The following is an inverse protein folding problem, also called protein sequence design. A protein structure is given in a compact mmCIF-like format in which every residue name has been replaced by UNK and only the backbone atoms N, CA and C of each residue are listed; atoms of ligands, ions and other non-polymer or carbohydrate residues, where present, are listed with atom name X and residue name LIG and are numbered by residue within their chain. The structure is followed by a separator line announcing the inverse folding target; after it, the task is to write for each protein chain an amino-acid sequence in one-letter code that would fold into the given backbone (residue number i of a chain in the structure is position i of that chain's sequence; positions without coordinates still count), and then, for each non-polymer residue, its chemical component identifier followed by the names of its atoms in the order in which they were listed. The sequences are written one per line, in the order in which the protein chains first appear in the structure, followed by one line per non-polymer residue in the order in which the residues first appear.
data_IF_516010409614
#
_entry.id   IF_516010409614
#
_cell.length_a   1.000
_cell.length_b   1.000
_cell.length_c   1.000
_cell.angle_alpha   90.00
_cell.angle_beta   90.00
_cell.angle_gamma   90.00
#
_symmetry.space_group_name_H-M   'P 1'
#
loop_
_entity.id
_entity.type
_entity.pdbx_description
1 polymer ?
#
# COMPACT_ATOMS: atom_id res chain seq x y z
N UNK A 1 -16.65 -15.62 3.58
CA UNK A 1 -16.72 -14.54 3.25
C UNK A 1 -15.60 -14.52 2.00
N UNK A 2 -14.35 -14.50 2.58
CA UNK A 2 -13.06 -14.36 1.53
C UNK A 2 -13.26 -15.44 0.49
N UNK A 3 -13.11 -16.98 0.90
CA UNK A 3 -13.30 -18.04 -0.38
C UNK A 3 -14.34 -17.83 -1.44
N UNK A 4 -15.93 -16.86 -0.62
CA UNK A 4 -16.69 -16.49 -2.10
C UNK A 4 -16.41 -16.04 -2.48
N UNK A 5 -15.94 -14.60 -2.52
CA UNK A 5 -15.41 -13.52 -3.09
C UNK A 5 -13.92 -13.98 -3.47
N UNK A 6 -13.00 -14.68 -3.31
CA UNK A 6 -12.34 -15.00 -4.37
C UNK A 6 -12.65 -16.27 -6.04
N UNK A 7 -14.20 -17.01 -5.22
CA UNK A 7 -14.61 -17.88 -6.61
C UNK A 7 -15.90 -16.87 -7.24
N UNK A 8 -16.24 -16.30 -6.95
CA UNK A 8 -16.70 -15.00 -7.32
C UNK A 8 -16.28 -13.43 -7.63
N UNK A 9 -15.21 -13.35 -7.93
CA UNK A 9 -14.72 -12.22 -8.32
C UNK A 9 -15.32 -11.32 -9.55
N UNK A 10 -15.21 -10.06 -8.87
CA UNK A 10 -15.36 -8.85 -9.87
C UNK A 10 -14.75 -8.58 -11.03
N UNK A 11 -15.70 -8.83 -12.11
CA UNK A 11 -15.05 -8.63 -13.52
C UNK A 11 -13.70 -9.20 -14.13
N UNK A 12 -13.81 -10.96 -13.64
CA UNK A 12 -13.17 -11.25 -14.14
C UNK A 12 -13.12 -12.66 -13.98
N UNK A 13 -12.47 -14.30 -14.73
CA UNK A 13 -12.63 -15.43 -13.88
C UNK A 13 -12.38 -15.82 -12.60
N UNK A 14 -12.64 -17.02 -12.26
CA UNK A 14 -11.77 -17.06 -10.53
C UNK A 14 -10.57 -17.89 -10.51
N UNK A 15 -10.00 -17.82 -9.96
CA UNK A 15 -8.74 -18.65 -9.50
C UNK A 15 -8.26 -20.07 -10.48
N UNK A 16 -8.94 -20.40 -10.16
CA UNK A 16 -9.60 -21.86 -10.90
C UNK A 16 -9.30 -22.04 -12.14
N UNK A 17 -9.77 -20.66 -12.73
CA UNK A 17 -10.05 -21.05 -14.20
C UNK A 17 -8.91 -20.13 -14.81
N UNK A 18 -8.46 -19.48 -14.06
CA UNK A 18 -6.57 -18.49 -14.51
C UNK A 18 -5.72 -18.87 -14.28
N UNK A 19 -5.52 -20.18 -13.58
CA UNK A 19 -4.73 -21.11 -13.57
C UNK A 19 -4.80 -22.70 -13.70
N UNK A 20 -3.84 -22.98 -14.15
CA UNK A 20 -3.84 -24.15 -14.06
C UNK A 20 -1.82 -25.39 -13.89
N UNK A 21 -2.13 -26.47 -13.72
CA UNK A 21 -0.92 -27.23 -13.79
C UNK A 21 0.44 -26.54 -14.41
N UNK A 22 1.38 -25.93 -13.73
CA UNK A 22 2.50 -25.08 -14.62
C UNK A 22 2.60 -23.80 -14.65
N UNK A 23 1.46 -23.28 -14.19
CA UNK A 23 1.22 -21.76 -13.97
C UNK A 23 2.45 -21.41 -13.30
N UNK A 24 2.84 -20.00 -13.48
CA UNK A 24 3.81 -19.46 -12.14
C UNK A 24 2.74 -18.83 -11.57
N UNK A 25 2.59 -18.34 -10.37
CA UNK A 25 2.10 -17.49 -9.60
C UNK A 25 2.72 -16.85 -8.75
N UNK A 26 2.29 -15.73 -8.87
CA UNK A 26 2.96 -14.17 -7.63
C UNK A 26 2.21 -13.95 -6.73
N UNK A 27 2.05 -13.96 -5.26
CA UNK A 27 1.08 -13.46 -4.74
C UNK A 27 1.71 -12.34 -3.90
N UNK A 28 1.32 -11.49 -4.16
CA UNK A 28 1.84 -10.12 -3.77
C UNK A 28 1.18 -9.33 -2.55
N UNK A 29 2.16 -9.08 -1.04
CA UNK A 29 1.79 -9.17 0.20
C UNK A 29 2.44 -8.00 0.72
N UNK A 30 1.35 -6.52 1.02
CA UNK A 30 2.22 -5.69 1.82
C UNK A 30 2.75 -6.17 3.15
N UNK A 31 3.68 -4.74 3.23
CA UNK A 31 4.44 -4.85 4.39
C UNK A 31 3.52 -4.83 5.72
N UNK A 32 4.34 -5.09 6.86
CA UNK A 32 3.99 -4.77 8.77
C UNK A 32 2.86 -4.15 8.58
N UNK A 33 3.30 -2.49 7.70
CA UNK A 33 2.27 -1.29 8.42
C UNK A 33 1.11 -1.63 8.01
N UNK A 34 0.87 -2.43 6.98
CA UNK A 34 -0.38 -2.57 6.04
C UNK A 34 -1.51 -3.69 7.03
N UNK A 35 -2.34 -3.91 7.36
CA UNK A 35 -3.22 -4.86 7.60
C UNK A 35 -3.22 -5.52 9.28
N UNK A 36 -3.98 -6.26 9.64
CA UNK A 36 -3.73 -7.07 11.26
C UNK A 36 -2.70 -8.31 10.58
N UNK A 37 -2.46 -8.18 12.08
CA UNK A 37 -1.16 -9.28 12.38
C UNK A 37 -2.08 -10.31 13.27
N UNK A 38 -3.46 -9.98 13.75
CA UNK A 38 -3.88 -11.27 14.72
C UNK A 38 -4.51 -12.28 13.81
N UNK A 39 -4.36 -13.91 14.38
CA UNK A 39 -4.23 -15.32 13.82
C UNK A 39 -5.34 -14.71 12.77
N UNK A 40 -6.91 -14.33 12.80
CA UNK A 40 -7.57 -13.62 11.77
C UNK A 40 -6.97 -12.92 11.05
N UNK A 41 -6.58 -12.08 11.04
CA UNK A 41 -6.03 -11.27 10.15
C UNK A 41 -6.61 -11.54 8.45
N UNK A 42 -6.97 -10.40 7.45
CA UNK A 42 -7.50 -10.94 6.25
C UNK A 42 -6.35 -11.23 5.55
N UNK A 43 -5.15 -11.35 5.90
CA UNK A 43 -3.83 -11.44 4.70
C UNK A 43 -3.70 -13.09 4.73
N UNK A 44 -3.42 -13.31 6.09
CA UNK A 44 -3.36 -14.81 6.42
C UNK A 44 -4.79 -15.52 6.27
N UNK A 45 -5.59 -15.30 6.16
CA UNK A 45 -7.17 -15.91 5.50
C UNK A 45 -7.04 -16.06 4.05
N UNK A 46 -6.46 -14.73 3.51
CA UNK A 46 -6.98 -14.67 1.87
C UNK A 46 -5.64 -14.97 0.78
N UNK A 47 -4.58 -14.94 1.66
CA UNK A 47 -3.45 -15.92 1.23
C UNK A 47 -3.22 -17.48 1.08
N UNK A 48 -4.05 -18.04 2.15
CA UNK A 48 -4.15 -19.56 2.29
C UNK A 48 -5.23 -19.63 1.64
N UNK A 49 -6.51 -19.18 1.14
CA UNK A 49 -7.32 -19.29 0.57
C UNK A 49 -7.09 -19.19 -1.11
N UNK A 50 -6.44 -18.22 -1.23
CA UNK A 50 -5.84 -17.59 -2.67
C UNK A 50 -5.02 -19.39 -2.94
N UNK A 51 -4.51 -19.63 -2.02
CA UNK A 51 -3.33 -20.97 -2.44
C UNK A 51 -3.78 -22.17 -2.25
N UNK A 52 -5.37 -22.61 -1.54
CA UNK A 52 -5.78 -23.40 -1.94
C UNK A 52 -6.44 -23.44 -3.21
N UNK A 53 -6.79 -22.64 -3.83
CA UNK A 53 -7.85 -22.54 -4.80
C UNK A 53 -6.80 -22.48 -6.09
N UNK A 54 -5.33 -22.05 -5.83
CA UNK A 54 -4.52 -22.57 -6.96
C UNK A 54 -3.99 -23.98 -6.53
N UNK A 55 -3.90 -24.62 -6.25
CA UNK A 55 -3.84 -26.29 -5.57
C UNK A 55 -4.79 -26.86 -6.35
N UNK A 56 -6.16 -26.25 -6.15
CA UNK A 56 -6.81 -26.83 -6.76
C UNK A 56 -7.16 -26.93 -8.23
N UNK A 57 -6.72 -25.92 -8.62
CA UNK A 57 -6.16 -25.41 -10.63
C UNK A 57 -5.18 -26.95 -10.99
N UNK A 58 -4.02 -27.27 -9.99
CA UNK A 58 -3.62 -28.08 -10.61
C UNK A 58 -1.59 -27.37 -10.05
N UNK A 59 -1.66 -25.99 -9.86
CA UNK A 59 -0.74 -25.23 -9.76
C UNK A 59 0.09 -25.93 -8.06
N UNK A 60 1.19 -26.03 -8.55
CA UNK A 60 2.20 -26.77 -7.88
C UNK A 60 2.74 -26.04 -6.77
N UNK A 61 3.09 -26.25 -5.60
CA UNK A 61 3.78 -25.09 -3.98
C UNK A 61 4.82 -24.63 -4.75
N UNK A 62 5.83 -25.45 -5.65
CA UNK A 62 7.10 -24.76 -6.32
C UNK A 62 7.09 -23.56 -6.95
N UNK A 63 6.14 -23.76 -7.70
CA UNK A 63 5.23 -22.52 -8.81
C UNK A 63 5.02 -21.39 -8.35
N UNK A 64 4.75 -21.49 -7.48
CA UNK A 64 3.97 -20.17 -6.26
C UNK A 64 5.33 -19.67 -5.56
N UNK A 65 5.01 -18.17 -5.67
CA UNK A 65 6.01 -17.11 -4.77
C UNK A 65 4.91 -16.05 -4.23
N UNK A 66 5.86 -16.01 -2.88
CA UNK A 66 4.73 -15.26 -1.40
C UNK A 66 5.59 -13.99 -1.38
N UNK A 67 5.58 -12.55 -2.63
CA UNK A 67 6.43 -11.46 -2.72
C UNK A 67 6.10 -10.48 -1.42
N UNK A 68 6.77 -9.62 -0.87
CA UNK A 68 6.38 -8.82 -0.09
C UNK A 68 6.74 -7.60 -0.73
N UNK A 69 5.51 -6.63 -0.81
CA UNK A 69 5.49 -5.46 -1.93
C UNK A 69 5.98 -4.38 -1.36
N UNK A 70 7.26 -3.93 -0.39
CA UNK A 70 7.43 -2.59 -0.14
C UNK A 70 7.45 -1.73 -0.35
N UNK A 71 7.48 -1.60 -1.54
CA UNK A 71 7.77 -0.05 -2.24
C UNK A 71 9.10 0.65 -1.94
N UNK A 72 8.94 1.72 -1.32
CA UNK A 72 9.86 2.54 -0.93
C UNK A 72 9.94 2.12 0.66
N UNK A 73 9.18 1.68 1.35
CA UNK A 73 9.38 1.21 3.02
C UNK A 73 10.61 0.47 3.49
N UNK A 74 10.64 0.09 4.97
CA UNK A 74 11.99 -0.55 4.74
C UNK A 74 11.81 -1.90 4.52
N UNK A 75 12.91 -2.61 3.82
CA UNK A 75 12.36 -4.43 3.76
C UNK A 75 11.92 -4.90 5.25
N UNK A 76 10.93 -5.66 4.65
CA UNK A 76 10.06 -7.07 5.33
C UNK A 76 11.32 -7.74 5.86
N UNK A 77 11.42 -7.95 7.90
CA UNK A 77 12.28 -8.33 8.22
C UNK A 77 11.79 -10.17 8.31
N UNK A 78 12.68 -10.88 8.08
CA UNK A 78 12.19 -12.22 8.80
C UNK A 78 11.10 -12.67 10.00
N UNK A 79 11.41 -11.69 11.09
CA UNK A 79 10.24 -11.92 12.21
C UNK A 79 8.73 -11.34 11.97
N UNK A 80 8.75 -10.24 10.80
CA UNK A 80 7.75 -9.95 10.37
C UNK A 80 7.40 -10.37 9.23
N UNK A 81 7.89 -11.12 8.57
CA UNK A 81 7.17 -12.64 7.66
C UNK A 81 6.83 -13.36 8.27
N UNK A 82 7.20 -13.88 9.30
CA UNK A 82 6.20 -14.59 10.45
C UNK A 82 5.13 -14.11 10.71
N UNK A 83 5.59 -13.13 11.37
CA UNK A 83 3.68 -12.48 11.75
C UNK A 83 2.97 -12.09 10.85
N UNK A 84 3.66 -11.73 9.72
CA UNK A 84 2.26 -11.62 8.28
C UNK A 84 1.71 -12.79 8.20
N UNK A 85 2.66 -13.70 7.77
CA UNK A 85 2.38 -14.64 7.14
C UNK A 85 1.59 -16.09 7.93
N UNK A 86 1.72 -16.07 9.38
CA UNK A 86 1.73 -17.02 10.91
C UNK A 86 2.69 -17.90 10.60
N UNK A 87 2.93 -18.88 11.34
CA UNK A 87 4.17 -19.85 11.19
C UNK A 87 4.09 -21.40 10.39
N UNK A 88 2.34 -21.38 9.80
CA UNK A 88 1.87 -22.27 8.95
C UNK A 88 2.90 -22.21 7.46
N UNK A 89 2.38 -20.73 6.62
CA UNK A 89 2.61 -20.16 5.81
C UNK A 89 4.18 -20.12 5.34
N UNK A 90 4.42 -19.15 6.69
CA UNK A 90 6.08 -19.39 6.26
C UNK A 90 6.68 -20.34 6.40
N UNK A 91 6.28 -21.44 7.05
CA UNK A 91 7.37 -22.48 7.40
C UNK A 91 7.01 -23.41 5.62
N UNK A 92 5.99 -23.52 5.75
CA UNK A 92 5.78 -24.02 4.09
C UNK A 92 6.88 -23.20 2.77
N UNK A 93 6.82 -22.28 3.16
CA UNK A 93 7.60 -20.97 2.11
C UNK A 93 8.73 -20.87 1.77
N UNK A 94 9.04 -20.61 3.34
CA UNK A 94 10.63 -19.66 3.50
C UNK A 94 11.81 -20.77 3.53
N UNK A 95 11.85 -21.87 3.87
CA UNK A 95 13.12 -22.72 3.94
C UNK A 95 13.04 -23.18 1.80
N UNK A 96 12.49 -22.95 1.46
CA UNK A 96 12.63 -23.22 -0.59
C UNK A 96 12.62 -22.04 -1.26
N UNK A 97 12.77 -20.92 -0.64
CA UNK A 97 13.43 -19.60 -1.03
C UNK A 97 12.13 -18.88 -1.89
N UNK A 98 10.80 -19.24 -1.35
CA UNK A 98 9.94 -18.78 -1.89
C UNK A 98 9.01 -17.52 -1.56
N UNK A 99 9.86 -16.86 -0.52
CA UNK A 99 9.37 -15.88 0.01
C UNK A 99 10.29 -14.44 -0.10
N UNK A 100 10.31 -13.61 -1.11
CA UNK A 100 10.72 -12.56 -1.70
C UNK A 100 10.65 -11.34 -1.34
N UNK A 101 11.41 -9.84 -1.03
CA UNK A 101 11.21 -8.87 -1.10
C UNK A 101 11.16 -8.13 -1.96
N UNK A 102 10.58 -7.59 -2.47
CA UNK A 102 10.43 -6.35 -3.64
C UNK A 102 11.62 -5.44 -2.97
N UNK A 103 12.79 -4.85 -3.96
CA UNK A 103 13.83 -3.90 -3.22
C UNK A 103 13.41 -2.96 -4.88
N UNK A 104 13.26 -1.78 -4.36
CA UNK A 104 13.03 -0.37 -5.49
C UNK A 104 14.11 0.20 -5.93
N UNK A 105 15.36 -0.75 -5.67
CA UNK A 105 16.68 -0.14 -5.96
C UNK A 105 17.09 -1.78 -6.82
N UNK A 106 16.83 -2.98 -6.64
CA UNK A 106 17.44 -3.90 -7.40
C UNK A 106 17.43 -3.92 -8.91
N UNK A 107 18.10 -3.19 -9.52
CA UNK A 107 17.78 -3.54 -10.99
C UNK A 107 17.74 -4.82 -11.65
N UNK A 108 17.99 -5.95 -10.66
CA UNK A 108 18.41 -7.38 -11.48
C UNK A 108 16.71 -7.92 -11.41
N UNK A 109 16.74 -7.46 -10.61
CA UNK A 109 14.74 -8.10 -10.59
C UNK A 109 13.53 -6.93 -10.48
N UNK A 110 13.86 -5.69 -11.70
CA UNK A 110 13.18 -4.93 -12.15
C UNK A 110 13.07 -5.22 -13.53
N UNK A 111 12.03 -4.87 -14.08
CA UNK A 111 11.92 -5.05 -15.48
C UNK A 111 11.59 -2.93 -16.39
N UNK A 112 12.16 -2.70 -16.91
CA UNK A 112 11.04 -1.46 -17.59
C UNK A 112 10.16 -1.11 -18.51
N UNK A 113 9.36 -1.03 -18.15
CA UNK A 113 8.19 -1.37 -19.26
C UNK A 113 8.28 0.63 -20.22
N UNK A 114 8.99 0.86 -20.02
CA UNK A 114 8.72 2.34 -20.75
C UNK A 114 7.63 3.71 -19.71
N UNK A 115 7.32 4.45 -20.94
CA UNK A 115 6.35 5.57 -20.07
C UNK A 115 4.85 5.27 -20.61
N UNK A 116 4.45 5.80 -19.75
CA UNK A 116 2.50 5.92 -19.88
C UNK A 116 2.52 7.26 -20.82
N UNK A 117 1.48 7.17 -21.05
CA UNK A 117 0.73 8.45 -22.48
C UNK A 117 0.74 9.88 -21.51
N UNK A 118 0.94 9.85 -20.44
CA UNK A 118 0.92 10.62 -19.36
C UNK A 118 2.49 11.29 -18.88
N UNK A 119 3.28 10.60 -19.64
CA UNK A 119 5.18 10.76 -19.56
C UNK A 119 5.44 9.98 -18.28
N UNK A 120 4.77 9.41 -17.71
CA UNK A 120 5.76 8.43 -16.07
C UNK A 120 6.03 7.11 -16.40
N UNK A 121 7.76 7.57 -16.03
CA UNK A 121 8.20 6.16 -16.49
C UNK A 121 7.72 4.76 -15.24
N UNK A 122 7.37 3.62 -16.03
CA UNK A 122 7.16 2.51 -15.37
C UNK A 122 8.33 1.69 -15.44
N UNK A 123 8.29 1.05 -13.93
CA UNK A 123 9.00 -0.03 -14.29
C UNK A 123 8.83 -0.69 -12.93
N UNK A 124 9.17 -2.20 -12.75
CA UNK A 124 8.03 -3.06 -12.18
C UNK A 124 9.31 -3.94 -11.64
N UNK A 125 8.86 -4.70 -10.72
CA UNK A 125 9.49 -6.34 -10.48
C UNK A 125 8.99 -7.19 -11.08
N UNK A 126 10.08 -7.85 -11.40
CA UNK A 126 10.57 -8.96 -12.12
C UNK A 126 9.76 -10.44 -12.29
N UNK A 127 9.50 -10.77 -11.04
CA UNK A 127 8.50 -11.60 -10.60
C UNK A 127 7.16 -11.47 -11.10
N UNK A 128 6.68 -10.36 -11.13
CA UNK A 128 5.59 -9.98 -11.26
C UNK A 128 5.35 -10.01 -12.68
N UNK A 129 6.14 -9.75 -13.30
CA UNK A 129 6.02 -9.52 -14.95
C UNK A 129 6.10 -10.70 -15.49
N UNK A 130 7.22 -12.05 -14.85
CA UNK A 130 6.80 -12.82 -15.53
C UNK A 130 6.04 -14.11 -15.19
N UNK A 131 5.24 -14.03 -13.81
CA UNK A 131 4.31 -14.86 -13.41
C UNK A 131 3.13 -15.43 -14.70
N UNK A 132 2.64 -16.14 -14.74
CA UNK A 132 1.29 -15.76 -15.30
C UNK A 132 0.00 -15.54 -14.41
N UNK A 133 0.33 -15.99 -12.37
CA UNK A 133 -0.58 -14.84 -12.53
C UNK A 133 -0.39 -14.00 -11.43
N UNK A 134 -0.85 -12.77 -11.26
CA UNK A 134 -0.49 -11.80 -10.48
C UNK A 134 -1.55 -11.56 -9.70
N UNK A 135 -1.42 -12.04 -7.83
CA UNK A 135 -2.22 -11.56 -7.01
C UNK A 135 -1.99 -10.73 -6.18
N UNK A 136 -3.19 -9.66 -5.65
CA UNK A 136 -2.48 -8.24 -4.70
C UNK A 136 -3.48 -8.85 -3.41
N UNK A 137 -2.94 -9.31 -2.53
CA UNK A 137 -3.88 -9.06 -0.98
C UNK A 137 -3.50 -7.98 -0.54
N UNK A 138 -4.48 -7.18 -0.49
CA UNK A 138 -4.45 -5.85 -0.23
C UNK A 138 -5.26 -5.09 0.72
N UNK A 139 -5.40 -4.37 1.20
CA UNK A 139 -6.67 -3.69 1.95
C UNK A 139 -7.41 -2.20 1.14
N UNK A 140 -8.80 -1.61 1.40
CA UNK A 140 -9.18 -0.80 1.20
C UNK A 140 -9.47 0.29 2.28
N UNK A 141 -8.44 1.18 2.59
CA UNK A 141 -8.83 2.12 3.46
C UNK A 141 -8.53 3.89 2.99
N UNK A 142 -9.37 4.61 3.77
CA UNK A 142 -8.79 5.74 3.34
C UNK A 142 -7.79 6.48 3.26
N UNK A 143 -6.95 6.99 2.25
CA UNK A 143 -5.74 7.47 2.10
C UNK A 143 -5.57 9.16 1.83
N UNK A 144 -5.26 10.04 2.80
CA UNK A 144 -5.05 11.44 1.99
C UNK A 144 -5.00 12.04 0.91
N UNK A 145 -3.83 11.28 0.19
CA UNK A 145 -3.47 11.80 -1.16
C UNK A 145 -4.62 11.55 -2.22
N UNK A 146 -3.92 9.89 -2.45
CA UNK A 146 -4.48 8.87 -3.46
C UNK A 146 -5.86 8.52 -3.50
N UNK A 147 -6.86 8.86 -2.17
CA UNK A 147 -8.00 8.35 -2.08
C UNK A 147 -8.24 7.00 -1.44
N UNK A 148 -7.93 6.12 -1.75
CA UNK A 148 -8.19 4.66 -1.40
C UNK A 148 -7.15 3.82 -1.43
N UNK A 149 -6.30 3.14 -0.46
CA UNK A 149 -5.14 1.97 -0.85
C UNK A 149 -6.11 0.89 -1.44
N UNK A 150 -5.12 -0.01 -1.67
CA UNK A 150 -5.40 -1.36 -2.50
C UNK A 150 -5.93 -0.74 -3.99
N UNK A 151 -5.75 -2.32 -4.93
CA UNK A 151 -5.89 -2.02 -5.61
C UNK A 151 -5.01 -1.51 -6.97
N UNK A 152 -4.60 -0.88 -7.79
CA UNK A 152 -3.51 -0.13 -8.90
C UNK A 152 -2.85 0.98 -7.80
N UNK A 153 -3.36 1.43 -6.70
CA UNK A 153 -1.99 2.21 -5.59
C UNK A 153 -1.26 0.66 -5.12
N UNK A 154 -1.94 -0.09 -4.79
CA UNK A 154 -0.94 -1.89 -3.97
C UNK A 154 0.33 -1.97 -5.06
N UNK A 155 -0.08 -2.00 -6.93
CA UNK A 155 1.09 -2.07 -7.44
C UNK A 155 1.84 -1.26 -7.66
N UNK A 156 1.60 0.12 -8.04
CA UNK A 156 2.22 1.29 -8.48
C UNK A 156 3.24 1.97 -7.12
N UNK A 157 2.78 1.44 -6.08
CA UNK A 157 3.76 2.20 -5.05
C UNK A 157 4.41 0.76 -4.85
N UNK A 158 4.38 -0.55 -4.18
CA UNK A 158 4.39 -1.78 -3.69
C UNK A 158 5.22 -2.77 -4.58
N UNK A 159 5.34 -2.92 -5.96
CA UNK A 159 6.19 -3.15 -6.45
C UNK A 159 7.13 -2.72 -7.64
N UNK A 160 7.11 -1.18 -7.37
CA UNK A 160 7.69 -0.40 -8.40
C UNK A 160 9.10 0.03 -8.23
N UNK A 161 9.96 0.16 -8.95
CA UNK A 161 10.62 1.30 -8.80
C UNK A 161 10.64 2.43 -8.18
N UNK A 162 11.53 3.27 -7.23
CA UNK A 162 11.72 4.22 -7.05
C UNK A 162 11.41 5.51 -7.77
N UNK A 163 11.83 5.54 -8.89
CA UNK A 163 11.39 6.67 -9.83
C UNK A 163 10.08 6.56 -10.61
N UNK A 164 9.11 5.39 -10.77
CA UNK A 164 8.46 5.16 -10.75
C UNK A 164 7.10 6.16 -9.75
N UNK A 165 7.34 5.47 -8.45
CA UNK A 165 6.82 6.06 -7.28
C UNK A 165 7.03 7.02 -7.12
N UNK A 166 8.32 8.48 -7.32
CA UNK A 166 8.26 9.43 -7.61
C UNK A 166 7.54 10.27 -8.70
N UNK A 167 6.73 9.61 -9.48
CA UNK A 167 6.03 10.11 -10.36
C UNK A 167 4.89 11.00 -9.74
N UNK A 168 4.23 9.99 -8.57
CA UNK A 168 2.97 10.72 -7.90
C UNK A 168 3.02 10.74 -6.38
N UNK A 169 4.60 11.08 -6.26
CA UNK A 169 5.11 11.28 -4.41
C UNK A 169 5.70 12.44 -4.56
N UNK A 170 5.92 13.75 -5.55
CA UNK A 170 6.05 14.70 -5.44
C UNK A 170 5.18 15.82 -5.09
N UNK A 171 5.63 17.29 -4.53
CA UNK A 171 4.63 18.02 -3.74
C UNK A 171 3.38 18.52 -5.23
N UNK A 172 3.96 18.50 -6.37
CA UNK A 172 3.05 18.73 -7.45
C UNK A 172 1.62 18.01 -7.44
N UNK A 173 1.79 16.97 -6.73
CA UNK A 173 0.46 15.96 -7.20
C UNK A 173 -0.01 15.75 -5.60
N UNK A 174 0.53 15.88 -4.49
CA UNK A 174 0.25 15.84 -3.11
C UNK A 174 -0.50 16.72 -2.55
N UNK A 175 0.52 18.29 -3.06
CA UNK A 175 0.05 19.54 -2.55
C UNK A 175 -0.61 20.69 -3.17
N UNK A 176 -1.64 20.07 -4.22
CA UNK A 176 -2.50 20.92 -4.72
C UNK A 176 -2.88 22.02 -3.88
N UNK A 177 -3.53 22.91 -4.57
CA UNK A 177 -4.70 23.82 -4.04
C UNK A 177 -5.94 23.50 -3.62
N UNK A 178 -6.77 22.34 -4.74
CA UNK A 178 -7.75 21.96 -4.98
C UNK A 178 -7.66 20.97 -4.24
N UNK A 179 -7.00 20.10 -3.26
CA UNK A 179 -6.43 18.93 -3.15
C UNK A 179 -8.44 18.87 -2.09
N UNK A 180 -8.68 18.03 -1.57
CA UNK A 180 -10.04 16.92 -1.23
C UNK A 180 -9.28 16.16 -0.49
N UNK A 181 -8.90 15.78 0.71
CA UNK A 181 -8.90 14.61 1.33
C UNK A 181 -9.88 13.71 0.45
N UNK A 182 -8.69 12.35 0.41
CA UNK A 182 -9.75 10.65 0.25
C UNK A 182 -10.41 10.89 -0.92
N UNK A 183 -10.18 11.87 -2.10
CA UNK A 183 -10.82 11.83 -3.32
C UNK A 183 -10.74 11.09 -3.82
N UNK A 184 -11.51 10.45 -5.13
CA UNK A 184 -11.73 9.12 -6.01
C UNK A 184 -10.75 9.74 -7.23
N UNK A 185 -10.69 11.22 -7.41
CA UNK A 185 -10.73 12.28 -8.43
C UNK A 185 -9.02 12.65 -8.26
N UNK A 186 -8.47 12.35 -7.14
CA UNK A 186 -7.05 12.98 -7.33
C UNK A 186 -6.06 12.76 -8.50
N UNK A 187 -5.19 13.89 -8.60
CA UNK A 187 -4.28 13.33 -9.72
C UNK A 187 -3.28 12.07 -9.31
N UNK A 188 -3.10 12.13 -7.65
CA UNK A 188 -2.29 10.50 -7.13
C UNK A 188 -3.07 9.52 -7.80
N UNK A 189 -4.53 9.86 -7.92
CA UNK A 189 -5.14 8.27 -7.52
C UNK A 189 -5.15 7.92 -9.54
N UNK A 190 -5.18 9.33 -10.42
CA UNK A 190 -5.46 9.06 -11.46
C UNK A 190 -3.93 8.27 -11.98
N UNK A 191 -2.93 8.90 -11.69
CA UNK A 191 -2.05 8.61 -11.34
C UNK A 191 -1.67 6.48 -10.99
N UNK A 192 -1.97 6.47 -9.94
CA UNK A 192 -2.02 4.91 -9.81
C UNK A 192 -2.48 4.00 -10.26
N UNK A 193 -3.99 4.72 -11.27
CA UNK A 193 -4.63 3.80 -11.68
C UNK A 193 -4.08 3.63 -13.68
N UNK A 194 -3.27 4.85 -13.95
CA UNK A 194 -2.79 4.86 -15.07
C UNK A 194 -1.56 4.02 -15.30
N UNK A 195 -0.88 4.01 -14.29
CA UNK A 195 0.39 2.84 -14.14
C UNK A 195 -0.17 1.58 -13.56
N UNK A 196 -0.65 1.45 -13.11
CA UNK A 196 -1.56 0.10 -13.02
C UNK A 196 -2.14 -0.94 -13.84
N UNK A 197 -2.96 0.05 -14.88
CA UNK A 197 -3.46 -0.44 -16.13
C UNK A 197 -2.34 -0.68 -16.87
N UNK A 198 -1.00 0.65 -17.25
CA UNK A 198 -0.31 -0.05 -17.79
C UNK A 198 0.82 -0.86 -17.74
N UNK A 199 0.78 -0.90 -16.26
CA UNK A 199 1.51 -2.40 -15.65
C UNK A 199 0.52 -3.79 -16.39
N UNK A 200 -0.73 -3.93 -16.37
CA UNK A 200 -1.61 -5.44 -17.00
C UNK A 200 -1.59 -4.98 -18.47
N UNK A 201 -1.11 -3.70 -19.36
CA UNK A 201 -0.85 -4.01 -20.94
C UNK A 201 0.13 -4.26 -21.33
N UNK A 202 1.11 -4.33 -20.61
CA UNK A 202 2.67 -4.58 -20.40
C UNK A 202 2.53 -6.03 -20.34
N UNK A 203 2.45 -6.34 -19.03
CA UNK A 203 1.78 -7.83 -18.65
C UNK A 203 1.10 -8.67 -19.67
N UNK A 204 0.25 -8.24 -20.42
CA UNK A 204 -0.76 -9.24 -21.15
C UNK A 204 -1.66 -9.66 -19.98
N UNK A 205 -1.44 -9.18 -18.91
CA UNK A 205 -2.47 -10.27 -18.32
C UNK A 205 -3.29 -8.66 -16.90
N UNK A 206 -4.76 -9.41 -16.27
CA UNK A 206 -4.78 -8.48 -15.13
C UNK A 206 -4.60 -9.25 -13.90
N UNK A 207 -3.82 -8.05 -13.01
CA UNK A 207 -3.73 -8.35 -11.56
C UNK A 207 -5.17 -8.65 -11.30
N UNK A 208 -5.45 -9.99 -10.54
CA UNK A 208 -6.18 -10.14 -9.32
C UNK A 208 -6.17 -9.79 -8.09
N UNK A 209 -7.25 -9.14 -8.08
CA UNK A 209 -7.07 -8.23 -6.38
C UNK A 209 -7.41 -8.75 -5.55
N UNK A 210 -7.55 -8.92 -3.88
CA UNK A 210 -7.90 -9.59 -2.95
C UNK A 210 -8.38 -8.60 -1.72
N UNK A 211 -9.16 -7.68 -1.80
CA UNK A 211 -8.44 -6.74 -0.87
C UNK A 211 -9.94 -6.25 -0.06
N UNK A 212 -9.73 -6.14 1.22
CA UNK A 212 -10.40 -6.08 2.77
C UNK A 212 -10.91 -5.11 3.10
N UNK A 213 -11.82 -4.52 3.57
CA UNK A 213 -12.11 -3.15 4.14
C UNK A 213 -12.51 -3.92 5.73
N UNK A 214 -11.12 -2.49 6.56
CA UNK A 214 -10.73 -3.30 7.88
C UNK A 214 -11.63 -1.96 8.77
N UNK A 215 -11.80 -2.54 9.80
CA UNK A 215 -12.28 -1.54 10.94
C UNK A 215 -10.79 -1.40 11.88
N UNK A 216 -11.04 -0.30 12.70
CA UNK A 216 -10.41 0.69 13.66
C UNK A 216 -9.28 -0.52 14.13
N UNK A 217 -10.13 -2.44 14.36
CA UNK A 217 -8.89 -2.87 15.07
C UNK A 217 -8.23 -3.85 13.90
N UNK A 218 -8.43 -3.71 12.97
CA UNK A 218 -7.91 -4.58 12.07
C UNK A 218 -8.47 -5.64 11.54
N UNK A 219 -10.21 -5.86 11.93
CA UNK A 219 -10.78 -6.67 11.60
C UNK A 219 -11.47 -6.60 10.37
N UNK A 220 -12.05 -7.76 9.47
CA UNK A 220 -12.30 -7.58 8.27
C UNK A 220 -13.93 -7.16 8.08
N UNK A 221 -14.52 -6.06 7.42
CA UNK A 221 -15.77 -5.70 7.34
C UNK A 221 -16.46 -6.04 6.36
N UNK A 222 -15.45 -5.98 5.04
CA UNK A 222 -15.76 -6.51 3.90
C UNK A 222 -14.89 -7.04 3.34
N UNK A 223 -14.79 -8.05 2.62
CA UNK A 223 -13.64 -8.31 1.07
C UNK A 223 -14.20 -8.57 -0.33
N UNK A 224 -13.37 -7.72 -1.09
CA UNK A 224 -13.79 -7.79 -2.75
C UNK A 224 -12.89 -8.78 -3.27
N UNK A 225 -12.84 -9.18 -4.20
CA UNK A 225 -11.96 -9.77 -5.35
C UNK A 225 -12.19 -9.73 -6.49
N UNK A 226 -11.42 -9.70 -7.70
CA UNK A 226 -11.34 -9.52 -8.85
C UNK A 226 -10.67 -8.46 -9.36
N UNK A 227 -11.02 -7.84 -10.64
CA UNK A 227 -10.54 -6.94 -11.36
C UNK A 227 -10.30 -6.10 -11.05
N UNK A 228 -9.04 -4.89 -10.78
CA UNK A 228 -8.96 -3.44 -9.89
C UNK A 228 -10.15 -2.80 -10.50
N UNK A 229 -9.70 -2.21 -11.94
CA UNK A 229 -11.22 -1.24 -12.43
C UNK A 229 -12.66 -1.77 -12.04
N UNK A 230 -13.24 -2.60 -11.76
CA UNK A 230 -14.06 -3.05 -11.65
C UNK A 230 -14.60 -2.91 -10.19
N UNK A 231 -13.74 -3.56 -9.48
CA UNK A 231 -13.83 -3.89 -7.92
C UNK A 231 -13.55 -3.02 -7.04
N UNK A 232 -12.28 -1.79 -7.43
CA UNK A 232 -12.13 -0.54 -6.58
C UNK A 232 -13.60 0.43 -6.34
N UNK A 233 -14.60 0.72 -7.51
CA UNK A 233 -15.80 1.73 -6.88
C UNK A 233 -16.53 1.00 -5.38
N UNK A 234 -16.58 -0.25 -6.05
CA UNK A 234 -17.39 -1.01 -4.98
C UNK A 234 -16.96 -1.24 -3.57
N UNK A 235 -15.73 -1.39 -3.39
CA UNK A 235 -14.93 -1.39 -2.27
C UNK A 235 -14.62 0.11 -1.38
N UNK A 236 -14.41 1.16 -2.47
CA UNK A 236 -14.69 2.43 -1.83
C UNK A 236 -16.05 2.71 -1.08
N UNK A 237 -16.96 2.72 -1.82
CA UNK A 237 -18.18 3.07 -1.28
C UNK A 237 -18.71 2.09 0.15
N UNK A 238 -17.78 0.83 0.44
CA UNK A 238 -17.99 0.44 2.10
C UNK A 238 -16.97 1.07 2.58
N UNK A 239 -15.55 1.40 2.09
CA UNK A 239 -14.36 2.22 2.77
C UNK A 239 -14.75 3.56 3.30
N UNK A 240 -15.67 4.15 2.37
CA UNK A 240 -16.34 5.34 2.81
C UNK A 240 -17.41 5.40 3.95
N UNK A 241 -18.01 4.75 4.62
CA UNK A 241 -18.93 4.50 5.43
C UNK A 241 -18.15 4.29 6.36
N UNK A 242 -16.46 3.77 6.37
CA UNK A 242 -16.28 3.87 7.53
C UNK A 242 -15.08 4.70 7.97
N UNK A 243 -14.75 5.65 7.11
CA UNK A 243 -13.69 6.65 6.80
C UNK A 243 -14.36 8.23 7.30
N UNK A 244 -16.20 8.06 6.96
CA UNK A 244 -16.76 9.20 7.19
C UNK A 244 -17.68 9.05 8.33
N UNK A 245 -16.71 8.77 9.62
CA UNK A 245 -17.69 8.73 10.71
C UNK A 245 -18.15 10.01 11.46
N UNK A 246 -17.85 11.03 11.26
CA UNK A 246 -17.90 11.97 12.08
C UNK A 246 -17.97 13.03 10.95
N UNK A 247 -18.99 14.45 10.90
CA UNK A 247 -19.54 15.49 10.26
C UNK A 247 -19.61 16.89 11.31
N UNK A 248 -18.60 17.14 11.24
CA UNK A 248 -18.42 19.01 11.97
C UNK A 248 -19.28 20.09 11.59
N UNK A 249 -20.20 20.35 12.58
CA UNK A 249 -20.99 21.25 12.12
C UNK A 249 -20.73 22.70 12.50
N UNK A 250 -19.50 23.14 12.82
CA UNK A 250 -18.51 24.28 12.93
C UNK A 250 -17.30 23.78 12.86
N UNK A 251 -17.26 25.20 12.57
CA UNK A 251 -15.41 25.25 12.80
C UNK A 251 -15.06 25.31 13.93
N UNK A 252 -13.62 25.11 15.05
CA UNK A 252 -13.33 24.60 16.08
C UNK A 252 -11.80 25.60 16.11
N UNK A 253 -11.56 26.24 17.36
CA UNK A 253 -10.38 27.23 17.46
C UNK A 253 -9.57 26.16 17.89
N UNK A 254 -9.35 25.20 18.23
CA UNK A 254 -8.82 23.85 18.48
C UNK A 254 -8.57 23.07 17.96
N UNK A 255 -7.56 22.42 17.35
CA UNK A 255 -7.91 20.39 17.17
C UNK A 255 -6.65 19.96 17.32
N UNK A 256 -6.85 18.97 18.51
CA UNK A 256 -5.81 18.38 19.12
C UNK A 256 -5.27 16.79 18.53
N UNK A 257 -4.38 16.48 18.14
CA UNK A 257 -3.91 14.99 17.86
C UNK A 257 -3.29 14.46 18.73
N UNK A 258 -3.45 13.50 19.13
CA UNK A 258 -2.46 12.31 19.36
C UNK A 258 -1.75 11.45 18.51
N UNK A 259 -0.33 11.43 18.52
CA UNK A 259 0.82 10.98 17.84
C UNK A 259 1.28 10.16 18.11
N UNK A 260 1.01 8.80 18.20
CA UNK A 260 1.66 7.47 18.77
C UNK A 260 2.90 7.02 18.32
N UNK A 261 3.84 6.65 18.86
CA UNK A 261 5.46 6.16 18.62
C UNK A 261 5.02 5.59 17.29
N UNK A 262 4.81 4.31 17.45
CA UNK A 262 4.00 3.54 16.39
C UNK A 262 3.60 3.75 15.23
N UNK A 263 3.01 5.32 15.16
CA UNK A 263 2.11 5.70 13.77
C UNK A 263 2.74 5.71 12.15
N UNK A 264 1.78 4.80 11.84
CA UNK A 264 1.78 4.75 10.45
C UNK A 264 2.81 3.73 9.77
N UNK A 265 4.03 4.28 9.91
CA UNK A 265 5.47 3.67 9.30
C UNK A 265 6.02 2.52 9.75
N UNK A 266 5.24 2.88 11.47
CA UNK A 266 6.47 1.21 12.93
C UNK A 266 6.92 2.24 13.41
N UNK A 267 7.73 1.34 13.86
CA UNK A 267 8.61 2.10 15.20
C UNK A 267 9.83 3.40 14.90
N UNK A 268 9.68 4.47 15.39
CA UNK A 268 10.25 6.12 15.04
C UNK A 268 9.53 7.10 14.91
N UNK A 269 8.10 6.34 14.01
CA UNK A 269 7.54 7.52 13.41
C UNK A 269 7.32 8.61 13.82
N UNK A 270 7.02 8.54 15.36
CA UNK A 270 6.45 9.82 16.34
C UNK A 270 7.59 10.29 16.92
N UNK A 271 9.52 9.97 16.60
CA UNK A 271 10.39 9.95 17.55
C UNK A 271 10.80 11.00 17.28
N UNK A 272 11.38 11.44 15.61
CA UNK A 272 11.94 12.47 14.99
C UNK A 272 10.76 13.46 14.17
N UNK A 273 11.87 14.83 14.04
CA UNK A 273 10.59 15.63 14.00
C UNK A 273 10.54 15.56 12.16
N UNK A 274 11.10 14.50 11.20
CA UNK A 274 10.93 14.29 9.83
C UNK A 274 9.71 13.44 9.77
N UNK A 275 9.60 12.70 10.40
CA UNK A 275 8.55 11.46 10.22
C UNK A 275 6.97 12.36 11.52
N UNK A 276 7.61 12.71 12.23
CA UNK A 276 6.28 13.54 13.21
C UNK A 276 5.90 14.31 11.98
N UNK A 277 6.58 15.57 11.06
CA UNK A 277 6.05 16.26 10.13
C UNK A 277 5.37 15.84 8.92
N UNK A 278 5.51 14.67 8.35
CA UNK A 278 5.54 13.94 7.23
C UNK A 278 4.17 12.97 7.59
N UNK A 279 3.79 12.89 9.28
CA UNK A 279 2.46 11.77 9.63
C UNK A 279 1.37 13.54 10.07
N UNK A 280 2.18 14.88 10.33
CA UNK A 280 1.23 15.74 10.80
C UNK A 280 0.81 16.46 9.51
N UNK A 281 1.25 16.99 8.48
CA UNK A 281 0.57 16.92 7.16
C UNK A 281 -0.43 16.29 6.73
N UNK A 282 -0.21 15.39 7.15
CA UNK A 282 -1.87 14.30 6.49
C UNK A 282 -2.94 14.34 7.12
N UNK A 283 -2.47 15.16 8.94
CA UNK A 283 -3.87 15.38 9.62
C UNK A 283 -4.11 16.92 9.57
N UNK A 284 -2.98 17.82 8.95
CA UNK A 284 -3.33 19.22 8.71
C UNK A 284 -4.11 18.99 7.72
N UNK A 285 -4.37 18.56 6.48
CA UNK A 285 -4.57 18.17 5.04
C UNK A 285 -5.67 17.82 5.39
N UNK A 286 -6.50 17.17 6.21
CA UNK A 286 -7.45 16.50 6.63
C UNK A 286 -8.24 17.29 7.44
N UNK A 287 -8.30 18.01 8.53
CA UNK A 287 -8.58 19.06 8.93
C UNK A 287 -8.67 20.49 9.17
N UNK A 288 -8.05 20.73 8.41
CA UNK A 288 -7.42 22.54 8.06
C UNK A 288 -8.90 22.77 7.65
N UNK A 289 -10.31 22.42 7.21
CA UNK A 289 -11.69 23.10 6.81
C UNK A 289 -12.31 22.97 7.97
N UNK A 290 -11.93 22.57 9.17
CA UNK A 290 -12.79 22.62 10.18
C UNK A 290 -12.02 23.36 11.06
N UNK A 291 -10.84 23.86 10.97
CA UNK A 291 -10.15 25.07 11.83
C UNK A 291 -10.27 26.64 11.66
N UNK A 292 -10.92 27.33 12.54
CA UNK A 292 -11.04 28.56 12.15
C UNK A 292 -9.86 29.16 11.78
N UNK A 293 -10.04 30.46 11.48
CA UNK A 293 -8.82 31.59 10.49
C UNK A 293 -8.07 31.62 11.58
N UNK A 294 -7.79 31.89 12.36
CA UNK A 294 -7.09 31.50 13.82
C UNK A 294 -6.95 30.72 14.67
N UNK A 295 -7.43 29.34 14.27
CA UNK A 295 -6.95 28.19 15.04
C UNK A 295 -5.91 27.91 14.93
N UNK A 296 -5.77 26.44 16.06
CA UNK A 296 -4.40 26.25 16.19
C UNK A 296 -4.53 24.12 16.19
N UNK A 297 -3.58 24.08 15.75
CA UNK A 297 -3.50 22.46 16.04
C UNK A 297 -2.58 22.36 17.24
N UNK A 298 -2.94 21.42 18.21
CA UNK A 298 -1.69 20.81 18.91
C UNK A 298 -1.63 19.62 18.80
N UNK A 299 -0.42 19.40 18.42
CA UNK A 299 0.08 17.83 18.47
C UNK A 299 0.69 17.29 19.53
N UNK A 300 0.14 16.47 19.95
CA UNK A 300 0.95 15.40 21.24
C UNK A 300 1.38 14.48 20.81
N UNK A 301 3.32 14.38 21.24
CA UNK A 301 3.93 13.07 20.61
C UNK A 301 4.78 12.94 21.38
N UNK A 302 5.79 12.18 21.19
CA UNK A 302 6.61 11.71 22.17
C UNK A 302 8.02 12.96 21.30
N UNK A 303 8.22 12.58 19.83
CA UNK A 303 9.23 13.59 19.48
C UNK A 303 11.16 14.30 20.32
N UNK A 304 11.12 13.03 20.40
CA UNK A 304 12.37 12.94 21.24
C UNK A 304 13.79 13.54 20.73
N UNK A 305 13.62 13.59 19.32
CA UNK A 305 14.39 13.60 18.16
C UNK A 305 15.34 11.96 17.97
N UNK A 306 14.30 10.96 18.44
CA UNK A 306 15.63 9.73 18.20
C UNK A 306 15.27 9.18 16.41
N UNK A 307 16.76 9.12 15.90
CA UNK A 307 16.45 8.83 14.25
C UNK A 307 16.85 6.98 14.55
N UNK A 308 16.22 6.06 13.67
CA UNK A 308 16.00 5.05 13.88
C UNK A 308 17.07 4.90 12.60
N UNK A 309 18.29 5.08 12.28
CA UNK A 309 19.11 4.52 11.47
C UNK A 309 19.29 3.54 10.52
N UNK A 310 18.81 2.56 11.02
CA UNK A 310 18.97 1.03 10.62
C UNK A 310 17.92 1.02 9.24
N UNK A 311 16.18 1.44 10.28
CA UNK A 311 15.19 1.50 9.05
C UNK A 311 15.17 2.48 8.35
N UNK A 312 15.62 3.86 8.63
CA UNK A 312 15.49 5.19 8.24
C UNK A 312 16.60 6.01 7.75
N UNK A 313 17.46 5.25 6.69
CA UNK A 313 19.16 5.65 7.10
C UNK A 313 19.50 6.96 6.73
N UNK A 314 18.25 7.57 5.55
CA UNK A 314 18.67 8.88 5.10
C UNK A 314 17.82 10.30 6.37
N UNK A 315 16.92 9.82 7.13
CA UNK A 315 16.43 10.61 7.95
C UNK A 315 16.78 11.88 8.45
N UNK A 316 18.29 11.41 9.02
CA UNK A 316 19.65 12.67 9.75
C UNK A 316 19.86 13.27 8.97
N UNK A 317 20.06 13.17 7.58
CA UNK A 317 20.72 14.00 6.84
C UNK A 317 19.89 14.65 6.04
N UNK A 318 18.53 14.09 5.97
CA UNK A 318 17.39 15.83 5.71
C UNK A 318 17.18 16.52 6.17
N UNK A 319 17.36 15.95 7.73
CA UNK A 319 16.83 17.07 9.00
C UNK A 319 17.72 18.00 9.15
N UNK A 320 19.15 17.73 8.88
CA UNK A 320 20.33 18.48 8.75
C UNK A 320 20.08 19.34 7.55
N UNK A 321 19.65 18.83 6.62
CA UNK A 321 19.55 19.72 4.88
C UNK A 321 18.68 20.70 5.30
N UNK A 322 17.40 20.32 5.90
CA UNK A 322 16.45 21.19 6.47
C UNK A 322 16.76 22.53 7.34
N UNK A 323 17.52 22.20 8.20
CA UNK A 323 17.88 23.38 8.78
C UNK A 323 18.76 24.37 8.23
N UNK A 324 19.21 23.88 6.81
CA UNK A 324 19.81 25.38 6.40
C UNK A 324 19.71 25.50 5.30
N UNK A 325 19.05 24.80 4.40
CA UNK A 325 17.97 25.05 3.18
C UNK A 325 17.02 24.78 2.61
N UNK A 326 15.79 24.56 3.73
CA UNK A 326 14.67 24.06 3.57
C UNK A 326 13.32 23.93 2.52
N UNK A 327 13.99 25.11 1.68
CA UNK A 327 13.25 25.78 0.66
C UNK A 327 13.97 24.72 -0.67
N UNK A 328 15.27 25.04 -0.77
CA UNK A 328 15.65 24.08 -1.92
C UNK A 328 15.84 22.72 -1.50
N UNK A 329 16.03 22.31 -0.58
CA UNK A 329 16.14 20.46 -0.06
C UNK A 329 14.78 20.24 -0.14
N UNK A 330 13.52 20.78 -0.23
CA UNK A 330 12.12 20.23 -0.98
C UNK A 330 11.99 20.57 -2.42
N UNK A 331 13.03 21.64 -3.11
CA UNK A 331 12.82 21.28 -4.77
C UNK A 331 13.68 20.29 -4.87
N UNK A 332 14.54 19.86 -4.85
CA UNK A 332 15.49 18.59 -5.00
C UNK A 332 14.77 17.45 -4.77
#
# INVERSE_FOLDING_TARGET
ETLKSIRNPIGMKPLRELAHKGSTVVIIIPDIVKGGNQPTSHRKVSIRACIDELYAAGVEKKDILLLFSNGLHPRTSVPEMKTILGDELFNEFYYSGQIPSHDSEDYEHLVDLGYTDHGDHVIMNKYVYDADVAILIGHTQGNPYGGYSGGYKHCATGISHWRSIAAHHVPQVMHRADFVPVSTHSEMRNKFDQQGMFMEEKMGKKFFCCDAVLDSKSRQIAIFSGYAKEMQPISWEVADKRTYVHWAEKKYDVVVFGMPTNFHYGNGMGTNPIQMMQALSAQVIRHKRILSDRGVFIVSSICDGYFHDERWPYLRELYEMFQHDYMNTLAD
#
